data_IF_527401234760
#
_entry.id   IF_527401234760
#
_cell.length_a   1.000
_cell.length_b   1.000
_cell.length_c   1.000
_cell.angle_alpha   90.00
_cell.angle_beta   90.00
_cell.angle_gamma   90.00
#
_symmetry.space_group_name_H-M   'P 1'
#
loop_
_entity.id
_entity.type
_entity.pdbx_description
1 polymer ?
#
# COMPACT_ATOMS: atom_id res chain seq x y z
N UNK A 1 53.83 -3.81 24.11
CA UNK A 1 52.26 -2.71 24.21
C UNK A 1 51.64 -2.52 22.98
N UNK A 2 51.74 -2.70 21.21
CA UNK A 2 50.86 -2.55 20.61
C UNK A 2 50.10 -3.51 20.08
N UNK A 3 49.85 -4.65 20.58
CA UNK A 3 48.82 -5.76 20.37
C UNK A 3 47.50 -5.50 21.68
N UNK A 4 47.68 -5.06 22.80
CA UNK A 4 47.03 -4.60 23.99
C UNK A 4 45.76 -3.89 23.14
N UNK A 5 46.68 -2.11 22.81
CA UNK A 5 45.54 -1.44 21.93
C UNK A 5 44.66 -2.28 20.72
N UNK A 6 45.77 -2.94 19.87
CA UNK A 6 44.27 -3.58 18.83
C UNK A 6 43.17 -4.44 19.54
N UNK A 7 43.19 -5.22 20.55
CA UNK A 7 42.76 -6.20 21.10
C UNK A 7 41.46 -5.28 21.58
N UNK A 8 42.00 -3.90 22.21
CA UNK A 8 40.60 -2.67 23.20
C UNK A 8 40.16 -2.32 21.45
N UNK A 9 40.99 -1.78 20.27
CA UNK A 9 40.20 -1.30 19.66
C UNK A 9 38.68 -2.24 18.71
N UNK A 10 39.29 -3.69 18.69
CA UNK A 10 38.71 -4.29 18.05
C UNK A 10 37.54 -5.05 18.87
N UNK A 11 37.91 -4.77 20.46
CA UNK A 11 36.67 -4.87 21.58
C UNK A 11 35.62 -3.70 21.47
N UNK A 12 36.17 -2.56 21.30
CA UNK A 12 35.64 -1.20 21.14
C UNK A 12 34.64 -1.68 19.90
N UNK A 13 34.80 -1.96 18.62
CA UNK A 13 34.46 -1.85 17.47
C UNK A 13 33.25 -2.66 17.58
N UNK A 14 33.26 -4.61 18.33
CA UNK A 14 32.41 -5.12 18.23
C UNK A 14 31.05 -4.61 19.52
N UNK A 15 31.87 -4.39 20.22
CA UNK A 15 30.53 -3.45 21.10
C UNK A 15 30.20 -2.19 20.74
N UNK A 16 30.04 -0.97 19.89
CA UNK A 16 29.63 -0.54 18.72
C UNK A 16 28.63 -0.73 18.09
N UNK A 17 29.10 -2.15 17.32
CA UNK A 17 28.35 -2.65 16.38
C UNK A 17 27.21 -3.38 16.96
N UNK A 18 27.74 -3.92 17.95
CA UNK A 18 26.43 -4.79 19.00
C UNK A 18 25.14 -3.38 19.19
N UNK A 19 25.61 -2.13 20.02
CA UNK A 19 24.73 -1.20 20.02
C UNK A 19 24.43 -0.52 18.92
N UNK A 20 24.63 -0.01 17.56
CA UNK A 20 23.98 -0.04 16.57
C UNK A 20 23.44 -0.91 16.17
N UNK A 21 23.20 -2.58 15.97
CA UNK A 21 22.11 -3.02 15.71
C UNK A 21 20.94 -3.46 17.18
N UNK A 22 21.26 -2.88 17.71
CA UNK A 22 20.31 -2.87 19.06
C UNK A 22 19.61 -1.88 18.84
N UNK A 23 19.95 -0.46 18.32
CA UNK A 23 19.04 0.67 17.89
C UNK A 23 18.20 0.11 16.93
N UNK A 24 18.82 -0.17 15.95
CA UNK A 24 18.27 -0.96 14.52
C UNK A 24 16.94 -1.68 14.68
N UNK A 25 17.04 -2.74 16.12
CA UNK A 25 16.59 -3.65 16.45
C UNK A 25 15.25 -3.11 17.01
N UNK A 26 15.70 -1.90 17.73
CA UNK A 26 14.60 -1.71 18.96
C UNK A 26 14.26 -0.42 18.46
N UNK A 27 13.43 0.33 17.53
CA UNK A 27 13.60 1.42 17.45
C UNK A 27 13.00 2.82 18.20
N UNK A 28 11.90 1.85 19.01
CA UNK A 28 11.36 3.12 19.93
C UNK A 28 12.09 2.95 21.20
N UNK A 29 13.51 2.44 21.42
CA UNK A 29 13.93 3.20 22.36
C UNK A 29 14.84 4.23 22.23
N UNK A 30 14.91 4.67 21.26
CA UNK A 30 15.82 5.80 20.27
C UNK A 30 14.26 6.86 20.22
N UNK A 31 13.30 7.26 20.92
CA UNK A 31 12.81 8.42 20.74
C UNK A 31 13.34 9.62 21.10
N UNK A 32 14.54 9.51 22.19
CA UNK A 32 15.21 10.59 22.73
C UNK A 32 15.62 11.43 21.79
N UNK A 33 16.32 10.70 20.96
CA UNK A 33 16.75 11.14 19.47
C UNK A 33 16.23 11.66 18.22
N UNK A 34 15.97 12.62 18.48
CA UNK A 34 14.68 13.45 17.14
C UNK A 34 14.92 13.09 15.56
N UNK A 35 16.20 13.06 15.40
CA UNK A 35 16.69 13.29 13.84
C UNK A 35 17.00 11.64 13.61
N UNK A 36 17.11 10.94 14.48
CA UNK A 36 17.36 9.27 14.26
C UNK A 36 15.63 8.74 13.99
N UNK A 37 15.14 9.00 15.31
CA UNK A 37 13.78 9.16 14.83
C UNK A 37 12.96 9.40 13.68
N UNK A 38 12.64 10.63 12.93
CA UNK A 38 12.14 10.68 11.68
C UNK A 38 12.75 9.57 11.07
N UNK A 39 14.13 9.22 10.29
CA UNK A 39 14.50 8.36 9.24
C UNK A 39 13.83 7.10 9.76
N UNK A 40 13.43 7.00 10.92
CA UNK A 40 12.88 5.39 11.26
C UNK A 40 11.18 5.18 10.95
N UNK A 41 10.34 6.65 10.85
CA UNK A 41 9.03 6.85 10.97
C UNK A 41 9.24 7.12 8.97
N UNK A 42 10.07 7.24 8.41
CA UNK A 42 9.79 7.61 6.95
C UNK A 42 10.15 6.23 6.26
N UNK A 43 10.50 4.89 7.55
CA UNK A 43 10.60 3.57 7.11
C UNK A 43 9.60 3.22 6.86
N UNK A 44 8.20 3.72 6.91
CA UNK A 44 6.97 2.60 7.57
C UNK A 44 6.74 1.41 6.53
N UNK A 45 7.14 0.61 7.23
CA UNK A 45 6.70 -0.99 6.39
C UNK A 45 5.19 -1.63 6.49
N UNK A 46 4.79 -1.05 5.12
CA UNK A 46 3.40 -1.40 4.68
C UNK A 46 3.04 -2.82 5.28
N UNK A 47 2.26 -2.90 6.07
CA UNK A 47 1.88 -4.36 6.71
C UNK A 47 1.15 -5.10 5.93
N UNK A 48 1.32 -5.71 5.21
CA UNK A 48 0.57 -6.73 4.43
C UNK A 48 -1.06 -7.12 5.19
N UNK A 49 -1.91 -7.45 4.03
CA UNK A 49 -3.32 -8.18 4.61
C UNK A 49 -3.15 -8.59 5.51
N UNK A 50 -2.11 -9.79 5.64
CA UNK A 50 -2.48 -10.58 7.08
C UNK A 50 -2.25 -9.73 8.57
N UNK A 51 -1.60 -8.99 8.13
CA UNK A 51 -1.56 -8.65 9.66
C UNK A 51 -2.50 -7.42 9.77
N UNK A 52 -2.69 -6.64 9.13
CA UNK A 52 -3.96 -5.09 9.11
C UNK A 52 -5.37 -5.77 8.89
N UNK A 53 -5.04 -6.98 7.95
CA UNK A 53 -6.77 -7.66 7.94
C UNK A 53 -7.59 -7.17 6.65
N UNK A 54 -8.20 -7.57 6.07
CA UNK A 54 -8.59 -6.46 4.71
C UNK A 54 -9.57 -7.97 4.01
N UNK A 55 -9.67 -7.38 2.58
CA UNK A 55 -9.85 -7.94 1.50
C UNK A 55 -9.38 -8.35 0.15
N UNK A 56 -8.84 -9.56 -0.06
CA UNK A 56 -8.02 -9.79 -1.32
C UNK A 56 -9.30 -10.02 -2.45
N UNK A 57 -9.55 -8.94 -3.44
CA UNK A 57 -10.82 -9.67 -4.79
C UNK A 57 -9.61 -9.95 -6.09
N UNK A 58 -9.65 -11.01 -6.80
CA UNK A 58 -9.66 -11.05 -7.94
C UNK A 58 -10.57 -11.09 -8.91
N UNK A 59 -10.38 -10.19 -10.10
CA UNK A 59 -11.29 -10.31 -10.87
C UNK A 59 -10.61 -10.40 -12.41
N UNK A 60 -11.04 -11.76 -12.75
CA UNK A 60 -10.91 -12.13 -14.30
C UNK A 60 -11.52 -11.03 -15.22
N UNK A 61 -10.38 -10.45 -16.10
CA UNK A 61 -10.76 -10.22 -17.07
C UNK A 61 -11.51 -9.86 -18.47
N UNK A 62 -12.39 -10.11 -18.70
CA UNK A 62 -13.01 -10.27 -20.34
C UNK A 62 -12.67 -9.44 -21.19
N UNK A 63 -11.44 -9.77 -22.09
CA UNK A 63 -11.02 -8.88 -22.89
C UNK A 63 -11.39 -9.56 -24.82
N UNK A 64 -12.40 -10.26 -24.31
CA UNK A 64 -12.63 -10.88 -25.95
C UNK A 64 -13.34 -10.39 -26.81
N UNK A 65 -13.83 -8.84 -27.00
CA UNK A 65 -14.62 -8.10 -27.36
C UNK A 65 -13.19 -7.07 -27.74
N UNK A 66 -11.91 -6.90 -27.46
CA UNK A 66 -10.80 -6.26 -27.29
C UNK A 66 -10.08 -6.14 -28.46
N UNK A 67 -9.57 -5.78 -28.90
CA UNK A 67 -8.65 -6.05 -29.99
C UNK A 67 -7.14 -5.98 -29.43
N UNK A 68 -6.67 -7.16 -30.25
CA UNK A 68 -5.65 -7.68 -29.20
C UNK A 68 -4.25 -6.73 -28.48
N UNK A 69 -4.09 -5.68 -29.39
CA UNK A 69 -3.36 -4.41 -29.80
C UNK A 69 -3.89 -3.23 -28.42
N UNK A 70 -5.07 -3.79 -28.26
CA UNK A 70 -5.56 -2.48 -27.08
C UNK A 70 -5.68 -3.17 -25.68
N UNK A 71 -5.76 -4.41 -25.48
CA UNK A 71 -5.84 -4.77 -24.44
C UNK A 71 -5.09 -4.33 -23.37
N UNK A 72 -3.53 -3.72 -23.38
CA UNK A 72 -3.11 -3.76 -22.29
C UNK A 72 -3.15 -1.95 -21.83
N UNK A 73 -3.91 -1.24 -22.82
CA UNK A 73 -4.53 0.01 -22.35
C UNK A 73 -5.89 -0.15 -21.29
N UNK A 74 -6.36 -0.79 -22.55
CA UNK A 74 -7.94 -0.97 -21.36
C UNK A 74 -7.43 -1.65 -20.20
N UNK A 75 -6.94 -2.69 -19.76
CA UNK A 75 -6.76 -3.12 -18.68
C UNK A 75 -5.90 -2.00 -17.58
N UNK A 76 -4.84 -1.06 -18.25
CA UNK A 76 -4.58 -0.16 -17.42
C UNK A 76 -5.23 1.30 -17.04
N UNK A 77 -6.18 1.21 -17.79
CA UNK A 77 -7.51 2.27 -17.52
C UNK A 77 -8.72 1.69 -16.96
N UNK A 78 -8.77 0.65 -16.88
CA UNK A 78 -9.20 -0.24 -15.86
C UNK A 78 -8.97 -0.03 -14.51
N UNK A 79 -7.67 -0.25 -14.53
CA UNK A 79 -6.80 0.03 -13.54
C UNK A 79 -7.04 0.79 -12.28
N UNK A 80 -6.61 1.82 -13.17
CA UNK A 80 -6.87 3.79 -13.11
C UNK A 80 -8.28 3.88 -12.52
N UNK A 81 -9.50 3.98 -12.52
CA UNK A 81 -10.40 3.45 -12.64
C UNK A 81 -10.82 2.69 -11.35
N UNK A 82 -10.43 1.81 -11.09
CA UNK A 82 -10.55 0.83 -10.22
C UNK A 82 -9.77 1.73 -8.86
N UNK A 83 -8.79 1.85 -8.98
CA UNK A 83 -7.70 2.54 -7.76
C UNK A 83 -8.50 3.94 -7.36
N UNK A 84 -8.84 4.70 -8.48
CA UNK A 84 -9.83 6.33 -8.23
C UNK A 84 -10.96 5.89 -7.22
N UNK A 85 -11.93 5.11 -7.43
CA UNK A 85 -13.07 4.62 -7.12
C UNK A 85 -12.83 4.37 -5.49
N UNK A 86 -11.91 3.21 -5.25
CA UNK A 86 -11.41 2.51 -4.07
C UNK A 86 -10.95 3.95 -3.07
N UNK A 87 -10.02 5.17 -3.83
CA UNK A 87 -9.56 6.20 -3.17
C UNK A 87 -10.52 7.07 -2.65
N UNK A 88 -11.63 6.92 -3.42
CA UNK A 88 -12.45 8.06 -3.12
C UNK A 88 -13.63 7.36 -1.84
N UNK A 89 -13.33 6.62 -1.59
CA UNK A 89 -14.29 5.50 -0.92
C UNK A 89 -13.64 6.07 0.89
N UNK A 90 -12.18 6.72 0.55
CA UNK A 90 -11.07 6.66 1.97
C UNK A 90 -10.48 5.42 2.42
N UNK A 91 -10.71 3.91 1.44
CA UNK A 91 -9.53 3.41 1.66
C UNK A 91 -7.93 3.61 1.92
N UNK A 92 -7.42 3.10 2.77
CA UNK A 92 -6.33 3.54 3.47
C UNK A 92 -5.66 2.53 2.31
N UNK A 93 -4.90 3.35 1.45
CA UNK A 93 -3.23 2.16 0.74
C UNK A 93 -3.90 1.27 0.12
N UNK A 94 -5.10 1.49 -0.62
CA UNK A 94 -5.52 -0.16 -1.37
C UNK A 94 -4.83 -0.18 -2.71
N UNK A 95 -3.99 -1.35 -2.86
CA UNK A 95 -3.31 -2.12 -3.51
C UNK A 95 -4.28 -2.69 -5.48
N UNK A 96 -3.99 -1.98 -6.39
CA UNK A 96 -4.70 -2.40 -7.22
C UNK A 96 -3.58 -2.91 -8.37
N UNK A 97 -3.80 -4.37 -8.92
CA UNK A 97 -2.63 -4.81 -9.39
C UNK A 97 -2.75 -5.86 -10.91
N UNK A 98 -2.48 -5.23 -12.05
CA UNK A 98 -2.76 -6.13 -13.33
C UNK A 98 -2.34 -7.81 -13.37
N UNK A 99 -2.44 -8.48 -13.36
CA UNK A 99 -2.01 -10.13 -13.26
C UNK A 99 -2.20 -10.90 -14.42
N UNK A 100 -1.04 -11.26 -15.11
CA UNK A 100 -1.29 -12.53 -15.99
C UNK A 100 -0.72 -13.59 -15.90
N UNK A 101 -1.49 -14.58 -15.77
CA UNK A 101 -1.64 -16.07 -16.10
C UNK A 101 -2.76 -16.55 -17.34
N UNK A 102 -0.84 -17.19 -18.32
CA UNK A 102 -1.13 -17.76 -20.04
C UNK A 102 -1.42 -16.67 -20.63
N UNK A 103 -2.82 -17.12 -21.15
CA UNK A 103 -3.82 -15.98 -21.60
C UNK A 103 -5.04 -15.39 -20.97
N UNK A 104 -5.07 -15.86 -19.50
CA UNK A 104 -6.07 -14.74 -18.83
C UNK A 104 -5.71 -13.57 -18.16
N UNK A 105 -6.19 -12.70 -18.14
CA UNK A 105 -5.87 -10.68 -17.51
C UNK A 105 -6.56 -10.82 -16.05
N UNK A 106 -6.12 -10.49 -15.17
CA UNK A 106 -7.04 -10.25 -13.95
C UNK A 106 -6.65 -9.47 -13.43
N UNK A 107 -7.56 -8.58 -12.55
CA UNK A 107 -7.36 -7.48 -11.81
C UNK A 107 -7.07 -7.84 -10.61
N UNK A 108 -6.18 -7.62 -9.48
CA UNK A 108 -5.99 -7.55 -8.21
C UNK A 108 -6.27 -7.03 -7.44
N UNK A 109 -7.04 -6.79 -6.44
CA UNK A 109 -7.14 -5.55 -5.77
C UNK A 109 -7.21 -6.05 -4.07
N UNK A 110 -6.54 -5.36 -3.49
CA UNK A 110 -6.43 -5.69 -1.92
C UNK A 110 -6.69 -3.87 -1.56
N UNK A 111 -7.53 -4.45 -0.45
CA UNK A 111 -8.39 -3.63 0.35
C UNK A 111 -8.47 -3.42 2.02
N UNK A 112 -7.21 -2.52 2.48
CA UNK A 112 -6.47 -2.98 3.62
C UNK A 112 -7.86 -2.42 4.65
N UNK A 113 -8.09 -2.72 5.88
CA UNK A 113 -9.41 -2.44 7.09
C UNK A 113 -10.47 -3.10 6.29
N UNK A 114 -11.12 -3.07 5.36
CA UNK A 114 -12.42 -3.65 4.72
C UNK A 114 -12.52 -5.01 5.68
N UNK A 115 -13.85 -5.27 6.23
CA UNK A 115 -14.45 -7.00 6.53
C UNK A 115 -15.41 -6.92 5.76
N UNK A 116 -15.70 -5.95 4.82
CA UNK A 116 -17.45 -7.12 4.16
C UNK A 116 -17.19 -7.32 2.78
N UNK A 117 -17.06 -8.13 2.25
CA UNK A 117 -16.96 -8.54 1.01
C UNK A 117 -17.73 -7.90 -0.10
N UNK A 118 -19.11 -7.57 0.56
CA UNK A 118 -20.67 -7.38 -0.21
C UNK A 118 -20.44 -5.49 -0.29
N UNK A 119 -19.76 -4.48 0.64
CA UNK A 119 -19.45 -3.46 0.30
C UNK A 119 -18.13 -3.28 -0.15
N UNK A 120 -17.12 -4.27 -0.63
CA UNK A 120 -15.86 -3.97 -1.33
C UNK A 120 -16.77 -3.94 -3.20
N UNK A 121 -17.25 -5.46 -3.43
CA UNK A 121 -17.67 -5.19 -4.27
C UNK A 121 -18.60 -3.74 -4.58
N UNK A 122 -19.81 -3.45 -3.99
CA UNK A 122 -20.28 -1.98 -3.77
C UNK A 122 -19.43 -1.36 -4.66
N UNK A 123 -18.38 -1.33 -4.07
CA UNK A 123 -16.94 0.15 -4.13
C UNK A 123 -16.63 0.27 -5.28
N UNK A 124 -16.24 -1.54 -5.81
CA UNK A 124 -15.78 -1.23 -7.25
C UNK A 124 -16.63 -1.54 -8.04
N UNK A 125 -17.91 -1.62 -8.35
CA UNK A 125 -19.09 -1.65 -9.56
C UNK A 125 -19.92 -0.09 -9.42
N UNK A 126 -20.10 0.79 -8.15
CA UNK A 126 -20.60 1.58 -8.20
C UNK A 126 -19.45 2.77 -9.61
N UNK A 127 -20.49 3.11 -10.44
CA UNK A 127 -20.13 4.44 -11.37
C UNK A 127 -20.59 5.64 -10.53
N UNK A 128 -19.72 6.29 -9.43
CA UNK A 128 -20.25 7.93 -8.98
C UNK A 128 -21.04 8.63 -9.97
N UNK A 129 -22.99 8.83 -9.89
CA UNK A 129 -23.41 9.55 -11.02
C UNK A 129 -23.36 11.01 -10.43
N UNK A 130 -22.86 11.70 -10.92
CA UNK A 130 -22.72 12.86 -10.75
C UNK A 130 -23.93 13.89 -11.07
N UNK A 131 -25.02 14.00 -10.51
CA UNK A 131 -26.40 15.01 -10.24
C UNK A 131 -25.92 16.21 -9.86
N UNK A 132 -25.87 16.86 -11.09
CA UNK A 132 -26.19 18.52 -10.70
C UNK A 132 -27.55 18.56 -10.49
N UNK A 133 -28.34 18.67 -9.43
CA UNK A 133 -29.25 19.80 -8.64
C UNK A 133 -29.43 21.46 -8.36
N UNK A 134 -30.10 21.68 -9.12
CA UNK A 134 -30.21 23.17 -9.20
C UNK A 134 -31.15 23.53 -7.90
N UNK A 135 -30.93 24.02 -6.99
CA UNK A 135 -31.51 24.58 -5.68
C UNK A 135 -32.25 25.82 -6.10
N UNK A 136 -34.00 25.79 -6.50
CA UNK A 136 -34.52 26.80 -6.51
C UNK A 136 -34.92 27.45 -5.36
N UNK A 137 -34.32 27.09 -3.69
CA UNK A 137 -33.99 27.74 -2.69
C UNK A 137 -32.90 28.79 -2.42
N UNK A 138 -31.77 28.86 -2.78
CA UNK A 138 -30.58 29.58 -2.73
C UNK A 138 -29.97 28.94 -1.46
N UNK A 139 -30.72 27.60 -0.99
CA UNK A 139 -30.02 27.08 0.34
C UNK A 139 -28.91 26.34 -0.43
N UNK A 140 -27.67 26.60 -0.74
CA UNK A 140 -26.66 24.93 -0.48
C UNK A 140 -26.00 24.28 0.84
N UNK A 141 -26.35 23.63 1.14
CA UNK A 141 -26.00 22.52 2.21
C UNK A 141 -25.31 21.28 1.80
#
# INVERSE_FOLDING_TARGET
MKQQAKIRYQFIAVLLLGLVCGVISYPQAVKFVPPVFDVFDAMQVNKGLDLQGGIHLEYKADVSQIESEKVSDALVAAEAVIERRVNAFGVGEPLVQLSRSGTEHRIIVELPGIKDIDQAKKMIKETPFLEFRESSDGNIT
#
